data_IF_545866024459
#
_entry.id   IF_545866024459
#
_cell.length_a   1.000
_cell.length_b   1.000
_cell.length_c   1.000
_cell.angle_alpha   90.00
_cell.angle_beta   90.00
_cell.angle_gamma   90.00
#
_symmetry.space_group_name_H-M   'P 1'
#
loop_
_entity.id
_entity.type
_entity.pdbx_description
1 polymer ?
#
# COMPACT_ATOMS: atom_id res chain seq x y z
N UNK A 1 -21.82 -4.67 -12.87
CA UNK A 1 -20.18 -4.40 -12.31
C UNK A 1 -19.89 -4.36 -13.95
N UNK A 2 -18.58 -3.43 -14.22
CA UNK A 2 -18.12 -2.77 -15.39
C UNK A 2 -16.44 -3.62 -15.81
N UNK A 3 -16.76 -3.71 -17.10
CA UNK A 3 -15.00 -4.11 -17.64
C UNK A 3 -14.03 -3.37 -17.30
N UNK A 4 -13.11 -3.25 -16.48
CA UNK A 4 -12.17 -2.36 -16.53
C UNK A 4 -10.97 -2.88 -17.21
N UNK A 5 -9.89 -2.09 -17.73
CA UNK A 5 -8.44 -2.50 -18.66
C UNK A 5 -7.92 -2.42 -17.46
N UNK A 6 -7.57 -1.92 -16.40
CA UNK A 6 -6.63 -1.61 -15.00
C UNK A 6 -7.22 -1.86 -13.75
N UNK A 7 -6.55 -2.49 -13.10
CA UNK A 7 -7.01 -2.68 -11.53
C UNK A 7 -6.84 -0.80 -10.85
N UNK A 8 -5.95 0.06 -11.20
CA UNK A 8 -6.35 0.75 -10.54
C UNK A 8 -7.48 1.61 -10.65
N UNK A 9 -8.16 1.32 -11.72
CA UNK A 9 -9.86 1.97 -11.25
C UNK A 9 -10.75 0.96 -10.21
N UNK A 10 -10.11 0.36 -9.61
CA UNK A 10 -11.09 -0.38 -8.44
C UNK A 10 -10.34 0.15 -6.92
N UNK A 11 -8.98 1.40 -7.14
CA UNK A 11 -9.14 2.17 -6.43
C UNK A 11 -9.68 3.04 -5.93
N UNK A 12 -10.49 2.61 -3.89
CA UNK A 12 -11.36 3.52 -3.78
C UNK A 12 -12.84 3.67 -3.84
N UNK A 13 -13.48 4.56 -3.71
CA UNK A 13 -15.39 4.22 -3.99
C UNK A 13 -15.44 3.13 -2.69
N UNK A 14 -14.68 2.66 -1.53
CA UNK A 14 -15.22 1.72 -0.39
C UNK A 14 -16.28 1.47 -0.21
N UNK A 15 -16.98 0.95 0.34
CA UNK A 15 -18.26 1.06 1.32
C UNK A 15 -17.82 1.69 2.95
N UNK A 16 -19.32 2.59 2.84
CA UNK A 16 -19.26 2.68 4.49
C UNK A 16 -20.32 1.85 5.23
N UNK A 17 -20.41 0.76 6.35
CA UNK A 17 -21.28 0.11 7.00
C UNK A 17 -21.20 0.46 8.59
N UNK A 18 -22.60 0.68 8.72
CA UNK A 18 -22.89 1.54 10.21
C UNK A 18 -22.66 0.10 10.82
N UNK A 19 -22.69 0.26 12.09
CA UNK A 19 -22.33 -0.15 13.59
C UNK A 19 -23.46 -0.10 13.93
N UNK A 20 -23.91 -1.68 13.99
CA UNK A 20 -25.49 -1.99 14.68
C UNK A 20 -25.31 -2.36 16.39
N UNK A 21 -24.41 -2.77 16.45
CA UNK A 21 -24.26 -4.08 17.83
C UNK A 21 -23.26 -3.18 18.79
N UNK A 22 -22.35 -2.77 18.63
CA UNK A 22 -21.30 -2.35 19.18
C UNK A 22 -21.52 -1.13 19.93
N UNK A 23 -22.25 -0.20 19.41
CA UNK A 23 -22.64 1.30 19.54
C UNK A 23 -24.02 1.23 20.79
N UNK A 24 -23.96 1.74 22.09
CA UNK A 24 -24.87 1.62 22.84
C UNK A 24 -26.27 2.32 22.66
N UNK A 25 -27.23 2.08 22.82
CA UNK A 25 -28.63 2.54 22.79
C UNK A 25 -28.25 4.37 23.40
N UNK A 26 -28.72 5.31 22.41
CA UNK A 26 -28.91 6.26 22.85
C UNK A 26 -27.18 7.47 22.49
N UNK A 27 -26.46 6.80 21.41
CA UNK A 27 -25.14 7.51 21.43
C UNK A 27 -24.93 7.82 19.81
N UNK A 28 -24.30 8.15 19.38
CA UNK A 28 -24.26 8.94 17.59
C UNK A 28 -23.93 7.50 17.06
N UNK A 29 -24.45 7.78 15.49
CA UNK A 29 -24.45 7.02 14.86
C UNK A 29 -22.97 6.81 14.02
N UNK A 30 -22.62 5.68 14.44
CA UNK A 30 -21.30 5.27 14.05
C UNK A 30 -20.86 4.67 12.45
N UNK A 31 -20.34 5.19 11.44
CA UNK A 31 -19.75 4.58 10.27
C UNK A 31 -18.73 3.73 9.85
N UNK A 32 -17.97 2.88 9.48
CA UNK A 32 -17.16 2.53 9.31
C UNK A 32 -16.28 2.37 7.85
N UNK A 33 -15.21 3.45 7.52
CA UNK A 33 -15.07 3.07 5.95
C UNK A 33 -14.17 2.29 5.84
N UNK A 34 -14.57 1.10 4.66
CA UNK A 34 -14.17 -0.28 4.74
C UNK A 34 -12.60 0.24 3.63
N UNK A 35 -11.77 0.47 4.02
CA UNK A 35 -10.80 0.78 3.36
C UNK A 35 -10.09 -0.80 3.25
N UNK A 36 -10.42 -1.70 3.48
CA UNK A 36 -9.28 -3.22 3.07
C UNK A 36 -10.58 -3.71 1.55
N UNK A 37 -11.04 -2.88 1.57
CA UNK A 37 -11.97 -3.39 -0.15
C UNK A 37 -10.99 -2.80 -1.14
N UNK A 38 -9.86 -2.02 -0.81
CA UNK A 38 -9.29 -1.50 -1.99
C UNK A 38 -8.05 -2.89 -2.54
N UNK A 39 -7.83 -2.68 -4.03
CA UNK A 39 -7.17 -4.05 -4.48
C UNK A 39 -5.90 -4.87 -3.67
N UNK A 40 -5.08 -4.17 -2.80
CA UNK A 40 -4.16 -4.67 -2.04
C UNK A 40 -4.51 -4.51 0.04
N UNK A 41 -6.23 -4.57 -0.06
CA UNK A 41 -6.63 -4.32 1.29
C UNK A 41 -5.78 -3.54 2.18
N UNK A 42 -5.91 -2.49 1.84
CA UNK A 42 -5.49 -1.18 1.96
C UNK A 42 -5.81 0.29 2.03
N UNK A 43 -5.59 1.04 2.68
CA UNK A 43 -5.92 2.83 2.19
C UNK A 43 -4.66 3.51 1.74
N UNK A 44 -3.65 2.87 1.74
CA UNK A 44 -1.97 3.26 0.82
C UNK A 44 -2.20 3.08 -0.31
N UNK A 45 -3.53 2.14 -0.88
CA UNK A 45 -3.39 2.18 -2.56
C UNK A 45 -3.82 3.57 -2.98
N UNK A 46 -4.82 4.24 -2.42
CA UNK A 46 -4.84 5.86 -2.67
C UNK A 46 -3.87 6.79 -2.72
N UNK A 47 -3.02 6.57 -1.69
CA UNK A 47 -1.80 7.47 -1.50
C UNK A 47 -0.93 6.91 -2.73
N UNK A 48 -0.58 5.60 -2.68
CA UNK A 48 0.48 4.98 -3.93
C UNK A 48 -0.27 5.42 -5.22
N UNK A 49 -1.40 5.90 -5.57
CA UNK A 49 -1.84 6.12 -6.58
C UNK A 49 -1.11 7.58 -7.25
N UNK A 50 -1.86 7.80 -5.71
CA UNK A 50 -1.55 9.76 -6.09
C UNK A 50 -0.40 10.41 -6.06
N UNK A 51 0.86 9.50 -5.43
CA UNK A 51 2.23 9.80 -5.27
C UNK A 51 2.53 10.06 -6.69
N UNK A 52 2.71 9.03 -7.18
CA UNK A 52 3.07 8.39 -8.44
C UNK A 52 2.39 9.12 -9.77
N UNK A 53 1.01 9.28 -9.56
CA UNK A 53 0.28 10.18 -11.18
C UNK A 53 0.79 11.69 -10.81
N UNK A 54 1.44 11.84 -9.46
CA UNK A 54 1.59 13.39 -9.63
C UNK A 54 3.20 13.13 -9.57
N UNK A 55 4.01 12.37 -9.41
CA UNK A 55 5.44 12.15 -9.89
C UNK A 55 5.67 12.08 -11.36
N UNK A 56 4.93 11.68 -12.12
CA UNK A 56 4.86 11.71 -13.47
C UNK A 56 4.27 13.21 -14.17
N UNK A 57 3.43 13.49 -13.92
CA UNK A 57 2.87 15.00 -14.29
C UNK A 57 3.69 16.35 -14.16
N UNK A 58 4.64 16.19 -13.37
CA UNK A 58 5.37 16.71 -12.79
C UNK A 58 7.19 16.63 -13.28
N UNK A 59 7.39 15.48 -13.61
CA UNK A 59 8.36 14.63 -14.67
C UNK A 59 9.24 14.95 -13.93
N UNK A 60 9.33 14.37 -12.15
CA UNK A 60 10.30 14.09 -11.29
C UNK A 60 10.31 12.18 -11.36
N UNK A 61 9.28 11.13 -12.46
CA UNK A 61 9.19 9.65 -12.35
C UNK A 61 8.62 9.70 -13.99
N UNK A 62 10.20 9.67 -14.53
CA UNK A 62 10.22 9.19 -15.94
C UNK A 62 9.83 7.82 -16.56
N UNK A 63 8.75 7.68 -17.92
CA UNK A 63 8.92 6.56 -17.98
C UNK A 63 9.61 5.12 -18.12
N UNK A 64 8.95 4.06 -17.24
CA UNK A 64 9.62 3.35 -16.78
C UNK A 64 11.16 3.68 -15.61
N UNK A 65 10.52 4.53 -14.66
CA UNK A 65 11.58 4.99 -13.52
C UNK A 65 11.90 4.34 -12.45
N UNK A 66 12.27 4.60 -12.20
CA UNK A 66 12.61 3.41 -10.78
C UNK A 66 12.35 4.37 -9.21
N UNK A 67 11.12 3.68 -8.51
CA UNK A 67 10.61 4.71 -6.95
C UNK A 67 11.50 3.66 -6.19
N UNK A 68 12.06 4.10 -5.25
CA UNK A 68 12.77 3.65 -3.84
C UNK A 68 11.61 4.31 -2.54
N UNK A 69 11.87 3.37 -1.71
CA UNK A 69 10.38 3.40 -0.65
C UNK A 69 11.54 2.46 0.93
N UNK A 70 11.64 3.10 1.88
CA UNK A 70 12.01 2.67 2.92
C UNK A 70 10.58 1.69 3.72
N UNK A 71 9.78 0.64 3.74
CA UNK A 71 8.92 0.43 4.09
C UNK A 71 8.82 -1.35 4.70
N UNK A 72 8.53 -1.49 6.01
CA UNK A 72 7.88 -3.00 6.24
C UNK A 72 5.97 -3.28 5.78
N UNK A 73 5.32 -2.19 5.18
CA UNK A 73 4.16 -2.09 5.68
C UNK A 73 3.32 -2.21 4.57
N UNK A 74 1.75 -1.88 4.44
CA UNK A 74 1.22 -2.08 3.10
C UNK A 74 1.14 -0.57 2.48
N UNK A 75 2.15 -0.17 2.79
CA UNK A 75 2.94 1.09 1.79
C UNK A 75 3.82 0.41 0.54
N UNK A 76 4.15 -0.26 1.42
CA UNK A 76 5.25 -0.81 0.13
C UNK A 76 4.25 -2.09 -1.12
N UNK A 77 3.52 -2.44 -0.50
CA UNK A 77 2.45 -3.53 -1.34
C UNK A 77 1.74 -2.71 -2.00
N UNK A 78 0.73 -1.18 -1.42
CA UNK A 78 -0.04 -0.22 -2.58
C UNK A 78 1.40 0.15 -3.36
N UNK A 79 2.71 0.57 -3.23
CA UNK A 79 3.30 1.13 -4.74
C UNK A 79 4.08 0.12 -4.97
N UNK A 80 4.33 -1.05 -5.17
CA UNK A 80 4.75 -1.96 -5.95
C UNK A 80 3.24 -2.58 -6.63
N UNK A 81 2.13 -2.15 -6.51
CA UNK A 81 0.75 -2.89 -7.10
C UNK A 81 0.75 -1.74 -8.34
N UNK A 82 0.92 -0.61 -7.87
CA UNK A 82 0.79 0.97 -8.39
C UNK A 82 2.36 0.94 -9.91
N UNK A 83 3.13 0.60 -9.59
CA UNK A 83 4.12 0.90 -10.07
C UNK A 83 4.06 -0.33 -10.97
N UNK A 84 3.79 -1.46 -10.81
CA UNK A 84 3.63 -2.89 -11.20
C UNK A 84 2.54 -2.73 -12.94
N UNK A 85 1.32 -1.70 -12.37
CA UNK A 85 0.07 -1.24 -13.24
C UNK A 85 0.18 -0.51 -14.24
N UNK A 86 1.89 0.35 -14.02
CA UNK A 86 2.40 1.81 -14.71
C UNK A 86 3.67 1.15 -15.16
N UNK A 87 3.52 0.25 -15.39
CA UNK A 87 5.16 -0.26 -15.86
C UNK A 87 6.47 0.33 -15.06
N UNK A 88 6.46 0.90 -13.73
CA UNK A 88 7.68 1.84 -12.90
C UNK A 88 8.16 0.59 -12.88
N UNK A 89 9.97 0.43 -12.67
CA UNK A 89 10.49 -0.47 -11.41
C UNK A 89 10.23 0.42 -9.95
N UNK A 90 10.17 -0.37 -9.22
CA UNK A 90 10.47 -0.35 -7.61
C UNK A 90 11.27 -1.10 -6.71
N UNK A 91 11.99 -0.41 -6.03
CA UNK A 91 12.83 -1.07 -5.10
C UNK A 91 12.40 -0.82 -3.72
N UNK A 92 11.53 -1.99 -2.39
CA UNK A 92 11.24 -1.50 -1.17
C UNK A 92 12.75 -2.18 -0.46
N UNK A 93 13.02 -0.93 0.23
CA UNK A 93 14.03 -1.23 1.62
C UNK A 93 13.17 -1.33 2.41
N UNK A 94 13.70 -2.68 3.10
CA UNK A 94 12.39 -3.80 4.31
C UNK A 94 13.45 -4.13 5.44
N UNK A 95 12.91 -5.16 5.95
CA UNK A 95 13.75 -5.90 7.19
C UNK A 95 13.10 -7.18 7.69
N UNK A 96 13.76 -7.56 7.69
CA UNK A 96 13.23 -9.19 8.73
C UNK A 96 12.20 -8.73 9.84
N UNK A 97 12.62 -7.78 10.53
CA UNK A 97 11.71 -7.58 11.71
C UNK A 97 9.79 -7.50 11.40
N UNK A 98 9.75 -7.20 9.77
CA UNK A 98 8.66 -6.49 8.97
C UNK A 98 7.77 -8.06 9.26
N UNK A 99 6.94 -8.00 9.04
CA UNK A 99 5.83 -8.61 8.74
C UNK A 99 6.12 -9.26 7.04
N UNK A 100 6.62 -10.94 7.21
CA UNK A 100 7.01 -11.55 5.80
C UNK A 100 5.59 -11.97 4.99
N UNK A 101 4.36 -11.81 5.22
CA UNK A 101 3.63 -11.73 4.04
C UNK A 101 3.11 -10.52 3.63
N UNK A 102 4.07 -9.56 4.40
CA UNK A 102 3.78 -7.91 3.24
C UNK A 102 5.16 -7.84 2.47
N UNK A 103 6.24 -8.62 2.94
CA UNK A 103 7.80 -9.19 2.03
C UNK A 103 6.96 -9.72 0.71
N UNK A 104 6.37 -11.17 1.10
CA UNK A 104 5.83 -11.84 -0.04
C UNK A 104 4.84 -11.55 -0.93
N UNK A 105 4.35 -10.42 -0.46
CA UNK A 105 2.73 -9.92 -1.56
C UNK A 105 3.86 -8.65 -2.29
N UNK A 106 4.92 -8.05 -1.46
CA UNK A 106 5.59 -7.03 -2.65
C UNK A 106 6.42 -7.58 -3.61
N UNK A 107 7.01 -8.51 -3.26
CA UNK A 107 7.49 -9.95 -4.28
C UNK A 107 7.03 -10.57 -5.43
N UNK A 108 5.76 -10.47 -4.97
CA UNK A 108 4.85 -11.08 -5.88
C UNK A 108 4.26 -10.00 -6.57
N UNK A 109 4.49 -8.91 -5.93
CA UNK A 109 4.17 -7.70 -7.11
C UNK A 109 5.09 -7.25 -7.92
N UNK A 110 5.87 -8.17 -8.03
CA UNK A 110 7.38 -7.50 -8.96
C UNK A 110 8.22 -6.54 -7.95
N UNK A 111 8.07 -6.56 -7.23
CA UNK A 111 9.18 -5.48 -6.18
C UNK A 111 10.43 -5.86 -6.01
N UNK A 112 11.44 -5.41 -5.88
CA UNK A 112 13.10 -5.33 -5.49
C UNK A 112 12.91 -4.99 -4.39
N UNK A 113 13.37 -6.14 -3.54
CA UNK A 113 13.43 -5.98 -1.97
C UNK A 113 15.01 -6.09 -1.29
N UNK A 114 15.77 -4.94 -0.65
CA UNK A 114 16.76 -5.05 0.26
C UNK A 114 16.95 -5.03 1.50
N UNK A 115 16.53 -6.00 2.24
CA UNK A 115 16.51 -6.95 3.35
C UNK A 115 17.49 -6.26 4.39
N UNK A 116 17.47 -5.25 5.44
CA UNK A 116 18.12 -5.01 6.22
C UNK A 116 17.84 -6.02 7.43
N UNK A 117 18.96 -6.75 7.92
CA UNK A 117 18.96 -7.90 9.16
C UNK A 117 18.56 -6.55 10.12
N UNK A 118 17.28 -7.18 10.87
CA UNK A 118 17.12 -6.91 12.84
C UNK A 118 17.92 -6.98 13.52
N UNK A 119 17.98 -6.99 14.93
CA UNK A 119 18.34 -7.48 15.91
C UNK A 119 17.66 -8.98 16.72
N UNK A 120 17.07 -9.54 15.87
CA UNK A 120 16.22 -11.00 16.58
C UNK A 120 14.97 -11.03 16.23
N UNK A 121 14.32 -10.39 15.04
CA UNK A 121 13.70 -9.88 14.33
C UNK A 121 12.48 -8.60 14.96
N UNK A 122 13.38 -7.83 15.90
CA UNK A 122 12.86 -6.74 17.02
C UNK A 122 12.71 -5.33 15.88
N UNK A 123 12.14 -4.76 15.69
CA UNK A 123 11.44 -3.11 15.62
C UNK A 123 12.91 -2.67 16.41
N UNK A 124 13.68 -1.69 16.11
CA UNK A 124 14.68 -1.16 16.99
C UNK A 124 14.70 0.50 17.01
N UNK A 125 15.15 1.31 17.03
CA UNK A 125 14.90 2.33 16.87
C UNK A 125 16.04 2.81 15.71
N UNK A 126 17.10 2.43 15.51
CA UNK A 126 18.41 2.22 14.68
C UNK A 126 17.86 1.51 13.08
N UNK A 127 16.58 0.85 13.56
CA UNK A 127 16.25 -0.04 12.11
C UNK A 127 15.22 0.52 11.27
N UNK A 128 14.60 2.31 12.24
CA UNK A 128 13.69 2.92 11.54
C UNK A 128 14.11 4.49 11.44
N UNK A 129 15.09 4.83 12.19
CA UNK A 129 15.44 6.28 11.80
C UNK A 129 16.44 6.19 10.34
#
# INVERSE_FOLDING_TARGET
MSITKTILKAIGNTPLVELQRVVPTDHARVLVKLECNNPTGSMKDRMAIAVIEQAESDGRLQTGGTVVEYTGGSTGTSLSLVCAAKAHRIRIVTSDAFSQEKRDHMRALGADLEEIPSDGGRITKELIE
#
